data_IF_333519884046
#
_entry.id   IF_333519884046
#
_cell.length_a   1.000
_cell.length_b   1.000
_cell.length_c   1.000
_cell.angle_alpha   90.00
_cell.angle_beta   90.00
_cell.angle_gamma   90.00
#
_symmetry.space_group_name_H-M   'P 1'
#
loop_
_entity.id
_entity.type
_entity.pdbx_description
1 polymer ?
#
# COMPACT_ATOMS: atom_id res chain seq x y z
N UNK A 1 -15.33 -25.71 2.90
CA UNK A 1 -14.59 -24.91 3.72
C UNK A 1 -15.05 -23.17 2.90
N UNK A 2 -15.27 -21.94 3.89
CA UNK A 2 -14.61 -21.22 3.46
C UNK A 2 -13.94 -20.66 3.90
N UNK A 3 -13.38 -20.14 2.07
CA UNK A 3 -12.29 -18.95 2.27
C UNK A 3 -12.37 -17.68 3.10
N UNK A 4 -11.98 -17.01 3.84
CA UNK A 4 -11.97 -15.49 4.87
C UNK A 4 -11.86 -15.13 3.59
N UNK A 5 -12.78 -14.22 3.49
CA UNK A 5 -12.89 -12.78 2.57
C UNK A 5 -12.21 -11.90 3.18
N UNK A 6 -11.16 -11.34 2.44
CA UNK A 6 -10.37 -10.45 3.22
C UNK A 6 -11.50 -8.73 2.81
N UNK A 7 -12.20 -8.72 2.53
CA UNK A 7 -13.41 -7.47 1.85
C UNK A 7 -13.56 -6.75 3.23
N UNK A 8 -12.55 -6.24 4.36
CA UNK A 8 -12.59 -5.46 5.74
C UNK A 8 -13.03 -3.81 5.06
N UNK A 9 -13.05 -3.80 3.64
CA UNK A 9 -13.36 -2.05 3.56
C UNK A 9 -14.84 -2.51 2.58
N UNK A 10 -16.25 -1.69 2.94
CA UNK A 10 -17.02 -2.12 2.04
C UNK A 10 -17.25 -0.80 1.05
N UNK A 11 -16.44 0.19 1.68
CA UNK A 11 -16.54 1.42 0.73
C UNK A 11 -15.46 2.13 1.06
N UNK A 12 -15.32 3.19 -0.22
CA UNK A 12 -14.11 2.94 -0.67
C UNK A 12 -13.55 4.20 0.82
N UNK A 13 -12.39 4.13 0.89
CA UNK A 13 -11.50 4.61 2.44
C UNK A 13 -10.99 5.82 1.93
N UNK A 14 -11.03 6.99 2.42
CA UNK A 14 -10.83 8.37 2.04
C UNK A 14 -8.96 8.29 1.73
N UNK A 15 -8.19 7.24 2.33
CA UNK A 15 -6.99 6.93 1.78
C UNK A 15 -6.77 6.68 -0.35
N UNK A 16 -7.85 5.74 -0.35
CA UNK A 16 -8.07 5.12 -1.94
C UNK A 16 -8.43 6.28 -3.05
N UNK A 17 -9.54 7.39 -2.22
CA UNK A 17 -9.99 8.45 -3.59
C UNK A 17 -8.60 9.31 -3.67
N UNK A 18 -7.98 10.03 -1.99
CA UNK A 18 -6.42 10.29 -2.76
C UNK A 18 -5.68 9.39 -3.17
N UNK A 19 -5.30 8.52 -3.26
CA UNK A 19 -4.51 7.95 -4.25
C UNK A 19 -5.01 8.06 -5.60
N UNK A 20 -5.97 7.71 -6.31
CA UNK A 20 -6.81 7.52 -7.69
C UNK A 20 -6.27 9.20 -7.85
N UNK A 21 -7.01 10.29 -6.94
CA UNK A 21 -6.75 11.84 -7.44
C UNK A 21 -5.21 12.12 -7.50
N UNK A 22 -4.40 11.86 -6.70
CA UNK A 22 -2.88 11.69 -7.09
C UNK A 22 -2.37 11.23 -8.37
N UNK A 23 -2.72 9.93 -8.86
CA UNK A 23 -2.54 9.63 -9.98
C UNK A 23 -2.94 10.58 -11.32
N UNK A 24 -4.23 9.93 -10.96
CA UNK A 24 -4.86 11.62 -12.74
C UNK A 24 -4.34 12.64 -12.22
N UNK A 25 -4.26 13.58 -11.67
CA UNK A 25 -3.27 14.46 -11.24
C UNK A 25 -2.16 14.41 -11.77
N UNK A 26 -1.06 13.60 -11.43
CA UNK A 26 0.43 12.90 -12.03
C UNK A 26 0.43 13.27 -13.75
N UNK A 27 -0.32 12.58 -14.33
CA UNK A 27 -0.99 12.47 -15.44
C UNK A 27 -1.56 13.50 -16.26
N UNK A 28 -1.90 14.49 -15.55
CA UNK A 28 -3.05 15.38 -16.04
C UNK A 28 -3.48 15.18 -17.65
N UNK A 29 -4.50 14.31 -17.49
CA UNK A 29 -5.85 14.00 -18.41
C UNK A 29 -5.00 12.90 -19.90
N UNK A 30 -3.21 12.61 -19.11
CA UNK A 30 -3.15 11.68 -20.34
C UNK A 30 -2.61 10.28 -19.47
N UNK A 31 -3.88 9.57 -19.67
CA UNK A 31 -4.04 8.15 -19.06
C UNK A 31 -3.89 6.91 -20.38
N UNK A 32 -4.28 7.29 -21.14
CA UNK A 32 -3.99 6.14 -22.38
C UNK A 32 -2.68 5.73 -22.43
N UNK A 33 -2.47 4.06 -22.54
CA UNK A 33 -1.37 3.53 -22.42
C UNK A 33 -0.31 3.85 -20.88
N UNK A 34 -1.24 3.98 -19.98
CA UNK A 34 -0.42 4.13 -18.77
C UNK A 34 -0.38 3.24 -18.38
N UNK A 35 0.19 1.99 -17.32
CA UNK A 35 0.54 1.04 -16.84
C UNK A 35 0.59 1.26 -15.15
N UNK A 36 -0.35 0.74 -14.82
CA UNK A 36 -0.11 1.04 -12.82
C UNK A 36 -0.17 -0.41 -12.46
N UNK A 37 0.28 -0.66 -11.25
CA UNK A 37 0.57 -1.47 -10.63
C UNK A 37 -0.49 -0.62 -9.03
N UNK A 38 -1.41 -2.01 -8.63
CA UNK A 38 -2.02 -2.03 -7.76
C UNK A 38 -1.58 -3.05 -6.76
N UNK A 39 -0.94 -2.65 -5.71
CA UNK A 39 -0.29 -3.65 -4.90
C UNK A 39 0.06 -3.44 -3.42
N UNK A 40 -0.91 -3.85 -2.13
CA UNK A 40 -2.00 -4.69 -2.53
C UNK A 40 -3.05 -4.17 -3.20
N UNK A 41 -3.51 -5.08 -3.85
CA UNK A 41 -5.01 -4.31 -4.36
C UNK A 41 -6.05 -4.42 -3.65
N UNK A 42 -6.17 -5.23 -2.25
CA UNK A 42 -7.16 -5.61 -1.41
C UNK A 42 -8.83 -5.82 -2.44
N UNK A 43 -9.22 -5.34 -2.21
CA UNK A 43 -10.90 -5.48 -2.63
C UNK A 43 -10.85 -4.92 -3.97
N UNK A 44 -9.84 -4.46 -4.54
CA UNK A 44 -9.56 -3.69 -6.36
C UNK A 44 -10.25 -3.03 -6.85
N UNK A 45 -10.71 -2.06 -5.38
CA UNK A 45 -11.68 -0.98 -5.69
C UNK A 45 -10.60 0.78 -7.09
N UNK A 46 -9.32 0.29 -5.99
CA UNK A 46 -8.13 1.35 -6.74
C UNK A 46 -8.12 1.07 -8.67
N UNK A 47 -7.70 0.22 -8.22
CA UNK A 47 -7.71 -0.61 -9.89
C UNK A 47 -9.12 -0.34 -10.78
N UNK A 48 -10.18 -0.80 -10.44
CA UNK A 48 -11.52 -0.78 -11.17
C UNK A 48 -11.35 0.87 -11.62
N UNK A 49 -11.36 1.85 -10.61
CA UNK A 49 -11.46 2.86 -10.67
C UNK A 49 -10.58 3.84 -11.45
N UNK A 50 -9.12 2.96 -11.84
CA UNK A 50 -8.68 3.44 -12.56
C UNK A 50 -8.36 3.24 -14.27
N UNK A 51 -8.89 1.93 -14.08
CA UNK A 51 -9.36 1.19 -15.45
C UNK A 51 -10.55 2.31 -16.39
N UNK A 52 -11.40 2.43 -15.14
CA UNK A 52 -12.45 3.14 -16.30
C UNK A 52 -12.31 4.75 -16.59
N UNK A 53 -10.42 5.06 -15.99
CA UNK A 53 -9.98 6.46 -16.86
C UNK A 53 -9.30 6.09 -18.27
N UNK A 54 -9.36 4.61 -18.72
CA UNK A 54 -8.70 3.94 -19.08
C UNK A 54 -7.43 3.59 -19.06
N UNK A 55 -6.53 3.74 -18.02
CA UNK A 55 -5.40 3.15 -18.01
C UNK A 55 -5.03 1.41 -17.34
N UNK A 56 -4.02 1.43 -17.93
CA UNK A 56 -4.20 -0.30 -17.75
C UNK A 56 -2.94 -0.54 -16.24
N UNK A 57 -4.61 -1.37 -15.71
CA UNK A 57 -3.92 -1.65 -13.89
C UNK A 57 -4.32 -3.00 -13.77
N UNK A 58 -2.41 -3.15 -13.17
CA UNK A 58 -2.51 -4.33 -13.07
C UNK A 58 -2.41 -4.86 -11.29
N UNK A 59 -3.95 -5.16 -11.00
CA UNK A 59 -4.53 -5.12 -9.53
C UNK A 59 -3.39 -6.94 -8.89
N UNK A 60 -2.55 -6.78 -7.71
CA UNK A 60 -2.08 -7.70 -7.44
C UNK A 60 -2.04 -7.77 -5.72
N UNK A 61 -1.80 -9.04 -5.29
CA UNK A 61 -2.58 -9.19 -3.87
C UNK A 61 -1.46 -10.48 -3.34
N UNK A 62 -1.60 -11.19 -2.40
CA UNK A 62 -0.92 -12.71 -2.06
C UNK A 62 -2.51 -12.87 -1.97
N UNK A 63 -3.46 -12.52 -1.80
CA UNK A 63 -4.53 -13.21 -1.62
C UNK A 63 -4.99 -13.18 -3.08
N UNK A 64 -6.26 -14.17 -3.57
CA UNK A 64 -6.90 -14.36 -4.91
C UNK A 64 -8.30 -14.04 -4.81
N UNK A 65 -8.95 -12.81 -4.67
CA UNK A 65 -10.27 -12.53 -4.48
C UNK A 65 -10.68 -12.33 -5.23
N UNK A 66 -10.07 -11.80 -6.71
CA UNK A 66 -10.56 -11.81 -7.60
C UNK A 66 -9.56 -12.99 -9.17
N UNK A 67 -10.64 -13.38 -9.82
CA UNK A 67 -9.79 -14.08 -11.10
C UNK A 67 -9.04 -13.42 -11.66
N UNK A 68 -9.06 -11.71 -11.61
CA UNK A 68 -7.93 -11.18 -12.90
C UNK A 68 -6.65 -10.64 -11.79
N UNK A 69 -6.72 -10.81 -10.32
CA UNK A 69 -5.69 -10.36 -9.83
C UNK A 69 -4.28 -11.75 -9.97
N UNK A 70 -3.48 -10.66 -10.04
CA UNK A 70 -2.34 -11.60 -9.97
C UNK A 70 -1.73 -11.53 -8.54
N UNK A 71 -1.13 -12.98 -8.30
CA UNK A 71 -0.88 -13.40 -7.27
C UNK A 71 0.75 -12.94 -6.77
N UNK A 72 0.92 -11.74 -6.00
CA UNK A 72 2.19 -11.26 -5.51
C UNK A 72 2.42 -10.99 -4.14
N UNK A 73 3.64 -11.84 -4.14
CA UNK A 73 3.94 -11.83 -1.93
C UNK A 73 5.23 -10.38 -2.29
N UNK A 74 4.78 -9.19 -1.14
CA UNK A 74 5.29 -8.40 -1.17
C UNK A 74 7.10 -8.15 -0.55
N UNK A 75 7.05 -9.75 -0.06
CA UNK A 75 8.49 -10.32 0.76
C UNK A 75 9.19 -10.70 -0.26
N UNK A 76 8.81 -11.04 -2.02
CA UNK A 76 9.72 -11.77 -2.83
C UNK A 76 9.79 -10.56 -3.58
N UNK A 77 11.27 -10.89 -4.57
CA UNK A 77 11.16 -10.06 -6.10
C UNK A 77 10.06 -10.44 -6.78
N UNK A 78 9.21 -9.06 -7.15
CA UNK A 78 8.26 -8.67 -7.81
C UNK A 78 8.28 -9.30 -9.13
N UNK A 79 7.34 -10.08 -9.81
CA UNK A 79 7.60 -10.59 -10.96
C UNK A 79 7.23 -9.94 -12.10
N UNK A 80 7.80 -8.36 -12.43
CA UNK A 80 7.62 -7.63 -13.05
C UNK A 80 9.43 -7.18 -13.42
N UNK A 81 9.36 -6.69 -14.90
CA UNK A 81 10.81 -5.79 -15.15
C UNK A 81 10.89 -4.86 -15.05
N UNK A 82 11.74 -4.38 -14.98
CA UNK A 82 12.56 -2.99 -14.67
C UNK A 82 11.46 -2.11 -15.32
N UNK A 83 10.99 -1.28 -14.99
CA UNK A 83 10.66 0.09 -15.63
C UNK A 83 9.11 0.07 -16.09
N UNK A 84 8.72 -1.24 -15.48
CA UNK A 84 7.20 -1.63 -16.21
C UNK A 84 6.31 -0.99 -16.08
N UNK A 85 6.17 -0.17 -15.01
CA UNK A 85 4.94 0.93 -14.18
C UNK A 85 5.17 2.28 -14.46
N UNK A 86 4.15 3.44 -15.08
CA UNK A 86 4.20 5.13 -14.91
C UNK A 86 3.76 4.92 -13.69
N UNK A 87 2.80 4.43 -12.86
CA UNK A 87 2.79 4.62 -11.20
C UNK A 87 2.44 3.29 -10.43
N UNK A 88 3.06 3.43 -9.79
CA UNK A 88 2.90 2.20 -8.06
C UNK A 88 2.22 3.30 -6.93
N UNK A 89 1.48 1.66 -6.81
CA UNK A 89 0.21 2.09 -5.29
C UNK A 89 0.48 1.06 -4.23
N UNK A 90 0.61 1.21 -3.20
CA UNK A 90 0.92 0.68 -2.44
C UNK A 90 -0.09 1.27 -0.95
N UNK A 91 -1.24 0.85 -0.70
CA UNK A 91 -2.33 1.57 -0.17
C UNK A 91 -2.51 0.26 1.28
N UNK A 92 -2.09 1.12 2.60
CA UNK A 92 -2.23 -0.26 3.65
C UNK A 92 -1.54 -1.43 3.33
N UNK A 93 -0.28 -1.79 3.13
CA UNK A 93 0.16 -3.02 2.52
C UNK A 93 1.95 -2.53 3.23
N UNK A 94 2.66 -1.96 3.28
CA UNK A 94 3.80 -1.81 3.42
C UNK A 94 4.04 -1.83 5.62
N UNK A 95 3.15 -1.81 5.75
CA UNK A 95 3.36 -2.07 7.70
C UNK A 95 3.07 -3.54 8.07
N UNK A 96 2.42 -4.91 6.64
CA UNK A 96 2.17 -6.23 6.87
C UNK A 96 3.45 -6.66 6.81
N UNK A 97 4.66 -5.98 6.11
CA UNK A 97 6.07 -6.57 5.98
C UNK A 97 6.85 -6.70 6.73
N UNK A 98 8.03 -7.79 6.26
CA UNK A 98 9.03 -7.56 7.23
C UNK A 98 10.25 -6.24 7.15
N UNK A 99 10.32 -6.58 5.43
CA UNK A 99 11.57 -5.63 5.11
C UNK A 99 10.90 -5.09 4.34
N UNK A 100 10.15 -3.41 4.54
CA UNK A 100 10.41 -2.27 3.95
C UNK A 100 10.93 -2.04 2.75
N UNK A 101 12.41 -1.91 2.94
CA UNK A 101 13.29 -1.51 2.50
C UNK A 101 13.32 -2.54 0.84
N UNK A 102 13.38 -3.59 1.44
CA UNK A 102 13.31 -4.62 -0.16
C UNK A 102 12.33 -3.84 -0.89
N UNK A 103 11.45 -3.97 -0.34
CA UNK A 103 10.22 -4.03 -1.14
C UNK A 103 10.52 -2.67 -1.90
N UNK A 104 10.69 -1.22 -1.43
CA UNK A 104 11.34 -0.14 -1.83
C UNK A 104 12.21 -0.29 -2.89
N UNK A 105 13.13 -1.18 -2.86
CA UNK A 105 14.37 -1.65 -3.82
C UNK A 105 13.59 -2.39 -4.95
N UNK A 106 12.28 -3.23 -4.80
CA UNK A 106 11.53 -4.00 -5.97
C UNK A 106 10.76 -2.53 -6.87
N UNK A 107 10.04 -1.41 -5.84
CA UNK A 107 9.93 -0.50 -6.30
C UNK A 107 10.07 0.21 -7.32
N UNK A 108 11.53 1.14 -7.18
CA UNK A 108 12.35 1.39 -7.11
C UNK A 108 12.80 0.79 -8.93
N UNK A 109 12.88 -0.34 -9.05
CA UNK A 109 13.50 -0.94 -10.30
C UNK A 109 12.03 -1.25 -11.13
N UNK A 110 11.00 -1.20 -10.70
CA UNK A 110 9.99 -1.27 -11.87
C UNK A 110 9.08 -0.24 -11.63
N UNK A 111 9.47 0.71 -11.07
CA UNK A 111 9.07 1.93 -11.62
C UNK A 111 9.74 2.88 -12.60
N UNK A 112 9.18 3.41 -13.48
CA UNK A 112 9.78 4.39 -14.64
C UNK A 112 9.85 5.43 -14.00
N UNK A 113 11.42 5.83 -15.22
CA UNK A 113 11.83 7.59 -14.76
C UNK A 113 10.76 8.01 -14.93
N UNK A 114 10.80 9.16 -13.49
CA UNK A 114 9.34 9.96 -13.99
C UNK A 114 8.17 9.69 -13.09
N UNK A 115 7.97 8.48 -13.01
CA UNK A 115 7.04 7.89 -12.82
C UNK A 115 6.41 8.17 -11.22
N UNK A 116 5.38 7.95 -10.43
CA UNK A 116 4.64 8.33 -9.50
C UNK A 116 4.71 6.94 -8.64
N UNK A 117 5.30 6.78 -7.49
CA UNK A 117 4.89 5.85 -5.93
C UNK A 117 4.33 6.50 -4.68
N UNK A 118 2.68 5.49 -4.98
CA UNK A 118 2.00 6.55 -3.84
C UNK A 118 1.63 5.15 -3.07
N UNK A 119 2.30 5.73 -1.47
CA UNK A 119 2.26 5.06 -0.17
C UNK A 119 1.23 5.84 0.68
N UNK A 120 0.01 4.34 1.22
CA UNK A 120 -0.62 4.96 2.06
C UNK A 120 -0.15 3.62 3.34
N UNK A 121 -0.35 4.32 4.40
CA UNK A 121 0.16 3.51 5.61
C UNK A 121 -0.34 4.22 7.17
N UNK A 122 -0.91 3.24 8.20
CA UNK A 122 -1.24 4.01 9.53
C UNK A 122 -0.39 5.13 10.13
N UNK A 123 -0.81 6.52 10.49
CA UNK A 123 0.17 7.40 11.09
C UNK A 123 0.27 6.79 12.36
N UNK A 124 1.56 6.32 12.76
CA UNK A 124 1.51 6.15 13.98
C UNK A 124 2.13 7.13 14.77
N UNK A 125 2.43 8.28 14.45
CA UNK A 125 3.31 9.47 15.01
C UNK A 125 2.09 10.15 15.32
N UNK A 126 0.63 10.09 15.24
CA UNK A 126 -0.63 11.16 15.60
C UNK A 126 -0.22 10.98 17.32
N UNK A 127 -1.23 12.12 18.01
CA UNK A 127 -1.10 12.36 19.31
C UNK A 127 -1.91 11.86 20.31
N UNK A 128 -2.77 10.30 19.18
CA UNK A 128 -3.76 9.97 20.39
C UNK A 128 -2.28 8.67 20.37
N UNK A 129 -1.87 8.39 19.65
CA UNK A 129 -0.46 6.74 19.34
C UNK A 129 0.52 6.91 20.39
N UNK A 130 0.79 8.66 19.97
CA UNK A 130 2.08 9.06 21.17
C UNK A 130 1.44 8.39 22.36
N UNK A 131 0.30 9.11 22.85
CA UNK A 131 -0.75 9.16 24.57
C UNK A 131 -0.33 8.06 24.78
N UNK A 132 -0.97 7.05 23.94
CA UNK A 132 -1.27 5.47 24.30
C UNK A 132 0.16 4.68 24.41
N UNK A 133 1.03 4.75 23.83
CA UNK A 133 2.34 4.69 23.93
C UNK A 133 2.90 4.80 25.18
N UNK A 134 2.95 6.49 25.80
CA UNK A 134 3.37 7.04 26.66
C UNK A 134 2.68 6.31 28.48
N UNK A 135 1.07 6.08 28.05
CA UNK A 135 0.72 5.50 29.06
C UNK A 135 0.85 4.39 29.48
N UNK A 136 0.63 3.14 28.37
CA UNK A 136 0.74 1.64 28.57
C UNK A 136 2.08 1.14 27.90
N UNK A 137 3.02 1.91 27.01
CA UNK A 137 3.93 1.34 26.54
C UNK A 137 3.55 0.59 25.15
N UNK A 138 1.96 0.57 24.66
CA UNK A 138 2.27 0.03 23.69
C UNK A 138 1.41 0.79 22.15
N UNK A 139 1.47 0.36 21.43
CA UNK A 139 0.89 1.05 20.49
C UNK A 139 0.04 0.02 19.64
N UNK A 140 -1.37 -0.18 20.23
CA UNK A 140 -2.29 -1.32 20.09
C UNK A 140 -2.48 -1.50 18.25
N UNK A 141 -2.31 -0.56 17.32
CA UNK A 141 -2.58 -0.98 15.71
C UNK A 141 -1.49 -1.52 15.51
N UNK A 142 -0.66 -1.89 16.26
CA UNK A 142 1.00 -2.39 15.80
C UNK A 142 1.46 -3.56 16.91
N UNK A 143 0.29 -4.01 17.47
CA UNK A 143 0.43 -5.20 18.26
C UNK A 143 -0.03 -6.78 17.41
N UNK A 144 1.24 -7.34 17.28
CA UNK A 144 0.80 -8.45 16.22
C UNK A 144 0.18 -9.99 16.75
N UNK A 145 0.39 -9.62 18.25
CA UNK A 145 -0.38 -10.48 19.19
C UNK A 145 -1.52 -10.73 19.40
N UNK A 146 -1.94 -9.44 19.60
CA UNK A 146 -3.66 -9.25 19.72
C UNK A 146 -4.21 -8.99 18.32
N UNK A 147 -4.02 -9.18 17.09
CA UNK A 147 -4.67 -9.04 15.82
C UNK A 147 -4.87 -10.34 14.84
N UNK A 148 -4.21 -11.42 15.38
CA UNK A 148 -4.31 -12.27 14.57
C UNK A 148 -3.57 -13.61 15.42
N UNK A 149 -4.97 -14.44 15.58
CA UNK A 149 -4.07 -15.79 15.72
C UNK A 149 -2.98 -16.49 14.48
N UNK A 150 -1.84 -16.35 15.38
CA UNK A 150 -0.38 -16.98 13.93
C UNK A 150 -1.00 -18.32 13.89
N UNK A 151 -1.97 -18.81 13.16
CA UNK A 151 -1.74 -19.87 12.14
C UNK A 151 -0.95 -20.03 11.04
N UNK A 152 -0.38 -21.43 11.10
CA UNK A 152 0.95 -21.41 10.14
C UNK A 152 0.21 -22.12 9.18
N UNK A 153 -0.89 -21.55 8.62
CA UNK A 153 -1.89 -21.63 7.54
C UNK A 153 -2.50 -20.91 6.76
N UNK A 154 -2.39 -19.59 7.20
CA UNK A 154 -2.77 -18.25 6.53
C UNK A 154 -1.76 -17.82 5.90
N UNK A 155 -1.67 -17.89 4.57
CA UNK A 155 -0.68 -17.16 3.39
C UNK A 155 -1.62 -15.67 4.19
N UNK A 156 -0.61 -15.06 4.48
CA UNK A 156 -0.71 -13.66 4.51
C UNK A 156 -0.54 -12.00 5.16
N UNK A 157 -1.24 -12.51 6.12
CA UNK A 157 -2.00 -11.39 6.93
C UNK A 157 -1.56 -11.62 8.34
N UNK A 158 -0.13 -10.94 8.66
CA UNK A 158 0.78 -10.82 9.86
C UNK A 158 0.65 -9.61 10.53
N UNK A 159 -0.68 -9.12 10.58
CA UNK A 159 -0.86 -7.81 11.21
C UNK A 159 -0.19 -6.42 10.96
N UNK A 160 -0.17 -5.69 11.69
CA UNK A 160 0.53 -4.73 11.72
C UNK A 160 1.29 -4.64 12.22
N UNK A 161 3.05 -5.24 11.31
CA UNK A 161 4.71 -6.02 11.88
C UNK A 161 5.01 -4.84 12.24
N UNK A 162 5.30 -3.85 11.42
CA UNK A 162 6.38 -2.76 10.98
C UNK A 162 5.76 -1.56 11.16
N UNK A 163 6.13 -0.89 11.85
CA UNK A 163 6.13 0.08 12.58
C UNK A 163 6.89 1.31 11.51
N UNK A 164 6.48 1.83 10.78
CA UNK A 164 6.39 2.45 9.38
C UNK A 164 6.21 4.31 9.72
N UNK A 165 7.29 5.19 10.26
CA UNK A 165 7.19 6.20 10.40
C UNK A 165 7.79 7.01 9.09
N UNK A 166 7.05 8.16 8.59
CA UNK A 166 7.37 9.16 7.63
C UNK A 166 8.88 9.22 7.52
N UNK A 167 9.56 9.51 8.66
CA UNK A 167 11.05 9.54 8.32
C UNK A 167 11.79 8.58 7.98
N UNK A 168 11.11 7.38 7.96
CA UNK A 168 11.53 6.03 7.24
C UNK A 168 11.16 6.24 6.27
N UNK A 169 9.79 6.16 5.42
CA UNK A 169 9.60 6.39 4.43
C UNK A 169 10.30 7.61 3.43
N UNK A 170 10.26 8.76 3.97
CA UNK A 170 11.20 9.82 3.06
C UNK A 170 13.12 9.02 3.03
N UNK A 171 13.36 8.60 3.93
CA UNK A 171 14.81 7.82 3.44
C UNK A 171 14.79 6.92 2.73
N UNK A 172 13.58 6.42 2.64
CA UNK A 172 13.82 5.15 1.60
C UNK A 172 13.89 6.06 0.44
N UNK A 173 12.47 6.01 0.19
CA UNK A 173 11.92 7.13 -1.27
C UNK A 173 13.87 8.16 -1.62
N UNK A 174 14.68 8.72 -0.55
CA UNK A 174 15.89 9.65 -1.21
C UNK A 174 16.28 9.13 -1.23
N UNK A 175 17.05 7.47 -0.71
CA UNK A 175 17.91 6.74 -0.52
C UNK A 175 17.96 6.36 -2.12
N UNK A 176 16.73 5.82 -3.12
CA UNK A 176 16.51 5.67 -4.64
C UNK A 176 16.04 6.75 -5.48
N UNK A 177 16.90 7.77 -4.62
CA UNK A 177 16.51 9.23 -5.49
C UNK A 177 15.18 9.66 -5.94
N UNK A 178 14.22 8.91 -5.49
CA UNK A 178 12.70 9.40 -5.73
C UNK A 178 12.80 10.76 -5.07
N UNK A 179 11.81 11.81 -5.65
CA UNK A 179 11.82 13.33 -4.67
C UNK A 179 10.29 13.30 -3.96
N UNK A 180 10.59 12.96 -2.87
CA UNK A 180 9.31 13.05 -1.65
C UNK A 180 8.75 14.48 -1.56
N UNK A 181 6.89 14.26 -2.08
CA UNK A 181 6.18 15.30 -1.87
C UNK A 181 5.50 15.50 -0.51
N UNK A 182 5.33 16.51 -0.06
CA UNK A 182 4.55 16.67 1.08
C UNK A 182 3.29 15.80 1.37
N UNK A 183 3.10 14.99 2.85
CA UNK A 183 2.30 13.87 2.65
C UNK A 183 1.07 14.62 3.09
N UNK A 184 0.09 14.17 2.32
CA UNK A 184 -1.58 14.10 2.76
C UNK A 184 -2.25 13.22 3.48
N UNK A 185 -2.67 14.31 4.79
CA UNK A 185 -3.85 13.56 5.63
C UNK A 185 -4.86 12.79 5.63
N UNK A 186 -5.39 11.88 5.56
CA UNK A 186 -6.69 11.58 5.64
C UNK A 186 -7.33 12.30 6.80
N UNK A 187 -9.25 12.32 6.58
CA UNK A 187 -9.48 12.93 7.72
C UNK A 187 -9.60 11.74 8.98
N UNK A 188 -9.47 12.51 10.39
CA UNK A 188 -9.19 12.20 11.44
C UNK A 188 -10.84 11.19 11.83
N UNK A 189 -10.42 9.63 11.87
CA UNK A 189 -12.06 9.16 12.22
C UNK A 189 -12.42 9.74 13.36
N UNK A 190 -13.38 10.73 13.37
CA UNK A 190 -14.17 10.68 14.54
C UNK A 190 -14.63 9.07 15.35
N UNK A 191 -13.84 8.96 16.47
CA UNK A 191 -14.02 7.94 17.71
C UNK A 191 -15.57 8.34 18.13
#
# INVERSE_FOLDING_TARGET
MNQPTFSHVSYPADYMEIAVRKVKNHFKDNFKNKKILDLPAGNGWIGDQLNEYGMDVISADINHEKPHFEQVDMEKPLPFSDEAFDAIICCEGIEHIFSPFELFTEFSRTLKKGGILIITTPNIQNLYTRWQFLCSGYMFQFDPFNQIPLSKDTLGDKGHISHVTYGQLRYYTEHFGMKVEPPTGGRMKRI
#
